data_IF_623611587402
#
_entry.id   IF_623611587402
#
_cell.length_a   1.000
_cell.length_b   1.000
_cell.length_c   1.000
_cell.angle_alpha   90.00
_cell.angle_beta   90.00
_cell.angle_gamma   90.00
#
_symmetry.space_group_name_H-M   'P 1'
#
loop_
_entity.id
_entity.type
_entity.pdbx_description
1 polymer ?
#
# COMPACT_ATOMS: atom_id res chain seq x y z
N UNK A 1 -63.98 38.23 -23.14
CA UNK A 1 -63.54 36.74 -22.16
C UNK A 1 -62.00 37.52 -22.02
N UNK A 2 -61.35 37.12 -21.01
CA UNK A 2 -59.46 37.52 -21.20
C UNK A 2 -59.27 35.93 -20.44
N UNK A 3 -58.32 34.95 -21.42
CA UNK A 3 -57.53 34.28 -20.91
C UNK A 3 -56.72 33.80 -19.83
N UNK A 4 -56.04 33.10 -18.64
CA UNK A 4 -55.19 33.52 -18.04
C UNK A 4 -54.19 33.21 -18.62
N UNK A 5 -52.35 33.85 -18.82
CA UNK A 5 -51.55 32.71 -19.43
C UNK A 5 -51.34 32.25 -18.35
N UNK A 6 -50.97 31.06 -18.49
CA UNK A 6 -50.20 30.21 -17.37
C UNK A 6 -48.43 30.11 -17.65
N UNK A 7 -47.43 30.14 -17.05
CA UNK A 7 -46.58 30.25 -17.27
C UNK A 7 -46.15 29.15 -16.69
N UNK A 8 -45.36 28.35 -17.72
CA UNK A 8 -44.77 26.82 -17.41
C UNK A 8 -43.19 27.02 -16.86
N UNK A 9 -43.15 26.76 -15.80
CA UNK A 9 -41.70 27.19 -15.36
C UNK A 9 -41.51 25.79 -15.98
N UNK A 10 -40.33 25.34 -16.54
CA UNK A 10 -39.66 24.36 -17.08
C UNK A 10 -38.43 24.01 -15.99
N UNK A 11 -39.02 23.21 -15.13
CA UNK A 11 -37.66 21.99 -13.93
C UNK A 11 -36.86 21.47 -14.94
N UNK A 12 -35.41 22.17 -15.11
CA UNK A 12 -34.45 21.73 -15.54
C UNK A 12 -33.98 21.11 -14.49
N UNK A 13 -34.25 19.49 -14.42
CA UNK A 13 -33.23 18.86 -13.61
C UNK A 13 -32.03 18.62 -13.62
N UNK A 14 -30.88 19.19 -13.01
CA UNK A 14 -29.25 18.91 -13.31
C UNK A 14 -29.17 17.60 -12.67
N UNK A 15 -29.09 16.87 -13.21
CA UNK A 15 -28.33 15.31 -12.89
C UNK A 15 -27.18 15.56 -13.09
N UNK A 16 -26.98 16.16 -11.76
CA UNK A 16 -25.10 16.06 -11.31
C UNK A 16 -24.96 14.69 -10.67
N UNK A 17 -24.27 14.21 -12.08
CA UNK A 17 -23.60 12.71 -12.17
C UNK A 17 -22.40 12.79 -10.74
N UNK A 18 -23.32 12.12 -9.81
CA UNK A 18 -22.16 11.91 -8.54
C UNK A 18 -21.16 10.91 -9.14
N UNK A 19 -19.96 11.28 -9.67
CA UNK A 19 -18.83 10.72 -9.88
C UNK A 19 -18.51 9.66 -9.16
N UNK A 20 -18.78 8.43 -8.99
CA UNK A 20 -18.59 7.21 -8.09
C UNK A 20 -17.21 7.23 -8.19
N UNK A 21 -16.54 7.42 -6.68
CA UNK A 21 -15.10 7.67 -6.81
C UNK A 21 -14.76 6.24 -6.73
N UNK A 22 -13.47 6.11 -7.62
CA UNK A 22 -13.18 4.85 -7.92
C UNK A 22 -12.43 4.14 -6.62
N UNK A 23 -12.21 2.45 -6.91
CA UNK A 23 -12.11 1.65 -5.75
C UNK A 23 -10.20 2.47 -5.27
N UNK A 24 -10.09 2.75 -3.94
CA UNK A 24 -8.75 2.64 -3.78
C UNK A 24 -8.17 1.67 -2.85
N UNK A 25 -6.99 1.69 -3.08
CA UNK A 25 -5.83 0.38 -3.00
C UNK A 25 -4.73 1.18 -3.02
N UNK A 26 -4.04 0.65 -1.15
CA UNK A 26 -2.96 0.78 -0.86
C UNK A 26 -1.60 -0.30 -1.37
N UNK A 27 -0.58 -0.04 -1.90
CA UNK A 27 0.13 -1.04 -1.77
C UNK A 27 1.29 -1.07 -0.54
N UNK A 28 1.77 -1.52 -0.12
CA UNK A 28 2.73 -1.51 0.80
C UNK A 28 3.95 -2.48 -0.07
N UNK A 29 5.68 -1.71 0.20
CA UNK A 29 6.18 -1.93 -0.83
C UNK A 29 7.47 -2.19 0.18
N UNK A 30 8.15 -3.49 0.40
CA UNK A 30 8.98 -3.52 1.45
C UNK A 30 9.87 -4.70 1.47
N UNK A 31 10.94 -4.94 1.61
CA UNK A 31 12.27 -5.23 1.73
C UNK A 31 13.59 -4.91 1.56
N UNK A 32 14.48 -6.17 1.32
CA UNK A 32 15.91 -5.51 1.02
C UNK A 32 16.58 -4.94 -0.29
N UNK A 33 18.01 -5.39 -0.87
CA UNK A 33 18.10 -5.07 -1.91
C UNK A 33 17.71 -4.73 -3.22
N UNK A 34 16.84 -6.22 -3.52
CA UNK A 34 15.89 -5.94 -4.64
C UNK A 34 14.46 -5.55 -3.98
N UNK A 35 13.85 -4.76 -3.23
CA UNK A 35 12.53 -4.22 -3.53
C UNK A 35 13.07 -2.52 -3.07
N UNK A 36 14.43 -2.05 -2.80
CA UNK A 36 15.07 -1.09 -2.89
C UNK A 36 15.28 -0.24 -4.04
N UNK A 37 16.03 -1.33 -4.83
CA UNK A 37 16.34 -1.62 -6.66
C UNK A 37 15.11 -1.19 -7.52
N UNK A 38 14.21 -1.37 -7.34
CA UNK A 38 12.67 -1.61 -7.48
C UNK A 38 12.18 -0.10 -8.10
N UNK A 39 12.37 0.41 -9.68
CA UNK A 39 11.93 1.81 -9.78
C UNK A 39 10.14 1.82 -9.85
N UNK A 40 9.58 2.02 -8.90
CA UNK A 40 8.09 1.68 -9.24
C UNK A 40 7.04 2.54 -9.62
N UNK A 41 7.54 3.27 -10.28
CA UNK A 41 6.99 4.62 -10.62
C UNK A 41 6.88 4.20 -12.26
N UNK A 42 8.33 3.35 -12.77
CA UNK A 42 8.66 3.02 -14.26
C UNK A 42 8.31 1.42 -14.37
N UNK A 43 7.87 0.72 -13.25
CA UNK A 43 6.70 -1.13 -13.68
C UNK A 43 6.10 -1.03 -13.00
N UNK A 44 5.94 -1.61 -11.50
CA UNK A 44 4.18 -2.03 -11.08
C UNK A 44 3.30 -1.01 -11.28
N UNK A 45 3.55 0.68 -10.45
CA UNK A 45 1.98 1.42 -10.82
C UNK A 45 1.74 1.94 -12.39
N UNK A 46 2.85 1.81 -13.27
CA UNK A 46 2.05 1.92 -14.56
C UNK A 46 1.27 0.74 -14.67
N UNK A 47 1.36 -0.53 -14.67
CA UNK A 47 0.89 -1.71 -14.93
C UNK A 47 -0.27 -1.77 -14.16
N UNK A 48 -0.32 -1.71 -13.15
CA UNK A 48 -1.46 -1.18 -12.00
C UNK A 48 -2.76 -0.37 -12.43
N UNK A 49 -1.89 1.13 -13.39
CA UNK A 49 -3.52 1.66 -13.54
C UNK A 49 -3.54 1.75 -14.94
N UNK A 50 -3.25 0.35 -15.98
CA UNK A 50 -3.72 0.05 -16.72
C UNK A 50 -4.88 -1.20 -16.17
N UNK A 51 -4.40 -2.02 -15.39
CA UNK A 51 -5.13 -2.70 -14.90
C UNK A 51 -6.41 -2.60 -14.23
N UNK A 52 -6.63 -1.42 -13.06
CA UNK A 52 -7.59 -0.71 -12.81
C UNK A 52 -7.72 0.74 -13.03
N UNK A 53 -8.36 0.99 -14.23
CA UNK A 53 -9.14 2.18 -15.08
C UNK A 53 -9.61 2.69 -13.41
N UNK A 54 -9.69 4.22 -13.57
CA UNK A 54 -10.18 4.66 -12.45
C UNK A 54 -9.71 4.65 -11.02
N UNK A 55 -9.13 3.80 -10.52
CA UNK A 55 -9.18 3.41 -9.24
C UNK A 55 -7.28 4.04 -8.58
N UNK A 56 -7.99 5.01 -7.25
CA UNK A 56 -7.34 5.52 -6.71
C UNK A 56 -6.05 4.71 -6.01
N UNK A 57 -4.61 4.57 -6.54
CA UNK A 57 -3.35 3.71 -6.18
C UNK A 57 -2.71 4.55 -5.85
N UNK A 58 -2.81 4.18 -4.34
CA UNK A 58 -1.80 4.72 -3.07
C UNK A 58 -0.62 3.70 -3.22
N UNK A 59 0.43 4.04 -2.68
CA UNK A 59 1.96 3.20 -2.23
C UNK A 59 2.80 4.15 -1.46
N UNK A 60 2.95 3.07 -0.62
CA UNK A 60 4.06 3.48 -0.09
C UNK A 60 5.45 2.43 0.10
N UNK A 61 6.40 2.75 0.43
CA UNK A 61 7.63 2.50 0.02
C UNK A 61 9.01 2.50 1.08
N UNK A 62 9.03 1.06 1.85
CA UNK A 62 10.17 1.37 2.71
C UNK A 62 11.26 -0.12 2.16
N UNK A 63 12.40 0.22 1.94
CA UNK A 63 13.51 -0.97 1.82
C UNK A 63 14.78 -0.76 2.58
N UNK A 64 15.54 -1.63 2.97
CA UNK A 64 16.52 -1.56 3.68
C UNK A 64 17.86 -2.70 2.84
N UNK A 65 18.67 -2.56 2.25
CA UNK A 65 19.34 -2.84 1.28
C UNK A 65 20.68 -4.10 2.50
N UNK A 66 21.09 -5.11 2.36
CA UNK A 66 21.42 -6.26 2.68
C UNK A 66 21.24 -6.44 4.41
N UNK A 67 19.76 -6.18 4.66
CA UNK A 67 19.23 -6.63 6.35
C UNK A 67 18.96 -7.70 5.98
N UNK A 68 18.74 -8.43 7.22
CA UNK A 68 18.22 -9.74 7.52
C UNK A 68 16.64 -10.02 7.71
N UNK A 69 16.25 -10.89 7.11
CA UNK A 69 14.40 -10.86 7.86
C UNK A 69 14.53 -10.33 8.96
N UNK A 70 15.31 -10.45 10.58
CA UNK A 70 14.56 -10.49 11.65
C UNK A 70 14.52 -9.03 11.73
N UNK A 71 15.48 -8.01 11.58
CA UNK A 71 15.15 -6.69 11.62
C UNK A 71 13.77 -6.48 10.93
N UNK A 72 12.88 -6.89 10.01
CA UNK A 72 11.45 -7.10 9.80
C UNK A 72 10.09 -7.55 11.26
N UNK A 73 10.94 -8.64 11.83
CA UNK A 73 10.18 -9.42 12.37
C UNK A 73 10.09 -9.52 14.07
N UNK A 74 9.44 -9.07 14.66
CA UNK A 74 9.32 -8.62 16.10
C UNK A 74 9.62 -9.87 17.03
N UNK A 75 9.19 -10.56 16.28
CA UNK A 75 9.00 -11.79 17.32
C UNK A 75 10.32 -13.27 17.01
N UNK A 76 11.16 -12.62 16.16
CA UNK A 76 11.80 -12.99 15.35
C UNK A 76 13.18 -14.65 16.30
N UNK A 77 13.31 -13.72 17.36
CA UNK A 77 13.84 -14.60 18.66
C UNK A 77 13.27 -15.81 19.30
N UNK A 78 11.84 -15.55 19.07
CA UNK A 78 10.95 -16.44 19.27
C UNK A 78 11.00 -17.81 18.72
N UNK A 79 10.67 -16.88 17.38
CA UNK A 79 10.99 -18.21 16.12
C UNK A 79 12.05 -18.84 16.19
N UNK A 80 13.17 -18.49 16.41
CA UNK A 80 14.58 -18.74 16.47
C UNK A 80 14.52 -20.05 17.20
N UNK A 81 14.27 -19.53 18.52
CA UNK A 81 14.30 -20.71 19.74
C UNK A 81 13.26 -21.96 19.26
N UNK A 82 11.88 -21.32 19.23
CA UNK A 82 11.27 -22.15 18.68
C UNK A 82 11.32 -23.54 17.68
N UNK A 83 12.32 -22.94 16.56
CA UNK A 83 12.77 -24.34 15.54
C UNK A 83 14.36 -24.05 16.02
N UNK A 84 14.99 -24.30 16.95
CA UNK A 84 16.50 -24.93 17.31
C UNK A 84 16.93 -24.17 16.44
N UNK A 85 17.25 -22.73 16.23
CA UNK A 85 17.39 -22.17 15.45
C UNK A 85 19.34 -22.32 16.38
N UNK A 86 20.23 -22.19 15.87
CA UNK A 86 21.76 -21.40 16.40
C UNK A 86 21.99 -19.81 16.88
N UNK A 87 21.09 -18.98 15.75
CA UNK A 87 21.39 -18.04 15.57
C UNK A 87 20.88 -17.47 16.07
N UNK A 88 20.94 -16.33 17.75
CA UNK A 88 20.48 -15.62 18.01
C UNK A 88 20.66 -14.85 18.42
N UNK A 89 20.22 -13.47 17.71
CA UNK A 89 21.65 -12.05 17.33
C UNK A 89 20.95 -11.33 18.13
N UNK A 90 20.04 -10.59 19.08
CA UNK A 90 19.82 -10.01 20.26
C UNK A 90 19.50 -8.41 19.18
N UNK A 91 19.02 -8.79 17.85
CA UNK A 91 18.97 -7.53 17.41
C UNK A 91 17.58 -6.92 17.18
N UNK A 92 17.13 -5.44 17.56
CA UNK A 92 16.18 -4.97 17.65
C UNK A 92 14.86 -5.53 16.11
N UNK A 93 14.06 -5.45 15.98
CA UNK A 93 13.24 -5.65 14.93
C UNK A 93 12.77 -3.58 14.40
N UNK A 94 13.86 -3.12 13.83
CA UNK A 94 13.94 -2.01 13.66
C UNK A 94 12.84 -1.45 12.29
N UNK A 95 12.71 -2.19 11.18
CA UNK A 95 12.07 -1.92 10.64
C UNK A 95 10.36 -2.14 10.08
N UNK A 96 9.89 -3.02 10.66
CA UNK A 96 8.55 -3.43 10.76
C UNK A 96 7.62 -2.06 11.57
N UNK A 97 8.03 -1.53 12.37
CA UNK A 97 7.44 -0.39 12.76
C UNK A 97 7.59 0.97 11.80
N UNK A 98 8.74 1.50 11.55
CA UNK A 98 8.64 2.27 10.24
C UNK A 98 7.68 1.82 8.95
N UNK A 99 7.49 0.46 8.78
CA UNK A 99 6.58 0.52 7.29
C UNK A 99 5.22 0.65 7.98
N UNK A 100 4.89 -0.06 9.07
CA UNK A 100 3.52 -0.22 9.77
C UNK A 100 2.98 1.70 9.84
N UNK A 101 4.10 2.49 9.96
CA UNK A 101 4.48 4.15 10.36
C UNK A 101 3.43 4.66 9.13
N UNK A 102 4.06 4.17 7.98
CA UNK A 102 3.64 4.72 6.51
C UNK A 102 2.80 4.27 6.07
N UNK A 103 2.57 2.25 6.47
CA UNK A 103 0.96 2.43 6.12
C UNK A 103 -0.17 3.08 7.08
N UNK A 104 -0.11 3.44 8.03
CA UNK A 104 -0.89 3.88 8.65
C UNK A 104 -0.94 5.84 8.13
N UNK A 105 -0.37 6.10 8.33
CA UNK A 105 -0.22 7.79 7.35
C UNK A 105 -0.73 7.30 6.22
N UNK A 106 -0.78 6.58 5.36
CA UNK A 106 -1.61 6.56 3.68
C UNK A 106 -2.86 6.42 4.32
N UNK A 107 -3.27 5.58 5.12
CA UNK A 107 -4.40 4.59 5.58
C UNK A 107 -5.30 6.37 6.14
N UNK A 108 -4.81 6.72 6.77
CA UNK A 108 -5.11 8.16 7.44
C UNK A 108 -5.82 9.51 6.41
N UNK A 109 -4.96 9.22 5.56
CA UNK A 109 -5.40 10.36 4.56
C UNK A 109 -6.54 9.12 3.61
N UNK A 110 -6.80 8.46 3.95
CA UNK A 110 -8.13 7.72 3.13
C UNK A 110 -8.24 6.51 3.08
N UNK A 111 -9.00 5.50 3.63
CA UNK A 111 -9.34 3.95 3.96
C UNK A 111 -9.24 3.23 2.75
N UNK A 112 -8.12 2.39 2.29
CA UNK A 112 -8.42 1.91 1.28
C UNK A 112 -9.36 0.62 1.08
N UNK A 113 -9.79 0.63 0.20
CA UNK A 113 -10.29 -0.75 0.47
C UNK A 113 -9.80 -2.41 0.03
N UNK A 114 -8.92 -2.21 -0.59
CA UNK A 114 -7.73 -3.28 -0.37
C UNK A 114 -6.35 -2.61 -0.08
N UNK A 115 -5.43 -3.50 1.13
CA UNK A 115 -4.53 -3.40 0.86
C UNK A 115 -3.54 -4.31 0.42
N UNK A 116 -2.51 -4.03 -0.02
CA UNK A 116 -1.40 -5.50 -1.09
C UNK A 116 0.24 -4.83 -0.39
N UNK A 117 0.38 -6.49 0.29
CA UNK A 117 1.88 -6.48 0.30
C UNK A 117 2.79 -6.60 -0.29
N UNK A 118 3.60 -6.08 -0.99
CA UNK A 118 5.04 -6.33 -2.24
C UNK A 118 5.91 -6.62 -1.51
N UNK A 119 6.27 -7.47 -1.20
CA UNK A 119 7.79 -8.08 -0.16
C UNK A 119 8.52 -9.38 -1.58
N UNK A 120 9.89 -7.88 -1.43
CA UNK A 120 11.17 -8.94 -1.83
C UNK A 120 12.36 -8.24 -0.75
N UNK A 121 12.81 -10.23 -0.28
CA UNK A 121 13.24 -10.20 0.37
C UNK A 121 14.04 -11.75 0.14
N UNK A 122 15.55 -11.43 0.90
CA UNK A 122 16.13 -12.89 1.63
C UNK A 122 17.65 -13.13 0.69
N UNK A 123 17.93 -11.68 0.64
CA UNK A 123 19.08 -12.03 -0.34
C UNK A 123 20.28 -12.32 0.70
N UNK A 124 20.13 -11.44 2.24
CA UNK A 124 20.39 -11.23 3.38
C UNK A 124 20.80 -12.74 3.97
N UNK A 125 19.87 -13.60 4.34
CA UNK A 125 19.47 -14.77 5.20
C UNK A 125 19.63 -15.45 4.06
N UNK A 126 19.88 -15.98 2.64
CA UNK A 126 20.34 -16.99 2.23
C UNK A 126 21.90 -16.95 2.21
N UNK A 127 22.37 -16.00 2.16
CA UNK A 127 23.92 -15.94 2.61
C UNK A 127 24.74 -16.46 3.70
N UNK A 128 23.72 -15.55 4.75
CA UNK A 128 24.48 -15.82 6.10
C UNK A 128 23.57 -16.77 7.20
N UNK A 129 22.64 -17.26 6.49
CA UNK A 129 21.90 -18.10 7.63
C UNK A 129 20.65 -17.06 8.48
#
# INVERSE_FOLDING_TARGET
MKLPICPVVGVCALFASLAQAGERHLFILSGQSNMQGLKEQASVLPELKKLMPGADIQHVKFAQGGQPIRKWVKTWDEIARNNKLTQQFNDPAEFYDVVLKQAKASIAEGKPDSITFLWMQGERDGKTG
#
